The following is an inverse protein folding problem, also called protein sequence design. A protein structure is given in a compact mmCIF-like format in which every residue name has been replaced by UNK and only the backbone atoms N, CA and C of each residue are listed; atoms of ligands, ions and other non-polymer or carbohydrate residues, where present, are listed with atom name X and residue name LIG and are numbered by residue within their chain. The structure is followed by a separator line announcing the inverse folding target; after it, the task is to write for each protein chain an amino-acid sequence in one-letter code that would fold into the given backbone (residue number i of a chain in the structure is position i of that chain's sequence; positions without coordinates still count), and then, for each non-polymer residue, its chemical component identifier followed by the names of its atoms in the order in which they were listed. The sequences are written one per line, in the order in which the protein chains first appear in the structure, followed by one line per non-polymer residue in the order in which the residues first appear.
data_IF_901826446664
#
_entry.id   IF_901826446664
#
_cell.length_a   1.000
_cell.length_b   1.000
_cell.length_c   1.000
_cell.angle_alpha   90.00
_cell.angle_beta   90.00
_cell.angle_gamma   90.00
#
_symmetry.space_group_name_H-M   'P 1'
#
loop_
_entity.id
_entity.type
_entity.pdbx_description
1 polymer ?
#
# COMPACT_ATOMS: atom_id res chain seq x y z
N UNK A 1 -57.05 32.78 -49.15
CA UNK A 1 -56.07 32.22 -49.54
C UNK A 1 -55.36 32.07 -48.68
N UNK A 2 -55.63 31.57 -47.19
CA UNK A 2 -54.54 31.83 -45.85
C UNK A 2 -53.52 30.72 -45.97
N UNK A 3 -52.71 31.17 -45.55
CA UNK A 3 -51.15 30.10 -45.76
C UNK A 3 -50.81 30.16 -44.00
N UNK A 4 -51.16 28.80 -43.38
CA UNK A 4 -50.41 28.57 -42.29
C UNK A 4 -49.47 28.12 -42.10
N UNK A 5 -48.18 28.46 -41.51
CA UNK A 5 -46.89 28.01 -41.60
C UNK A 5 -46.66 27.40 -40.28
N UNK A 6 -46.66 25.72 -40.26
CA UNK A 6 -46.43 25.49 -38.93
C UNK A 6 -45.31 24.90 -38.74
N UNK A 7 -44.39 26.08 -37.78
CA UNK A 7 -43.04 26.29 -37.47
C UNK A 7 -43.23 25.14 -36.58
N UNK A 8 -42.60 23.66 -36.86
CA UNK A 8 -42.41 22.17 -35.76
C UNK A 8 -40.95 22.44 -35.27
N UNK A 9 -40.83 23.18 -33.80
CA UNK A 9 -39.63 22.77 -33.56
C UNK A 9 -39.63 21.86 -32.40
N UNK A 10 -38.46 21.13 -33.34
CA UNK A 10 -38.32 19.99 -32.69
C UNK A 10 -36.87 20.13 -31.80
N UNK A 11 -37.85 20.10 -30.41
CA UNK A 11 -36.64 20.21 -28.79
C UNK A 11 -35.75 18.54 -28.74
N UNK A 12 -34.61 19.34 -29.17
CA UNK A 12 -33.41 18.11 -28.85
C UNK A 12 -33.30 18.24 -27.73
N UNK A 13 -34.00 17.27 -26.88
CA UNK A 13 -33.52 17.10 -25.34
C UNK A 13 -32.05 16.14 -25.29
N UNK A 14 -31.34 17.34 -25.27
CA UNK A 14 -29.47 16.58 -24.62
C UNK A 14 -30.18 16.07 -23.44
N UNK A 15 -29.63 14.96 -23.15
CA UNK A 15 -29.27 14.59 -21.92
C UNK A 15 -27.67 14.23 -21.76
N UNK A 16 -27.62 14.97 -20.70
CA UNK A 16 -26.21 15.39 -20.23
C UNK A 16 -26.04 14.29 -19.01
N UNK A 17 -25.43 13.36 -19.58
CA UNK A 17 -24.98 12.40 -19.01
C UNK A 17 -23.80 13.07 -17.63
N UNK A 18 -24.43 13.40 -16.39
CA UNK A 18 -23.82 13.68 -15.18
C UNK A 18 -23.36 12.52 -14.72
N UNK A 19 -21.94 12.64 -15.06
CA UNK A 19 -21.18 11.59 -14.55
C UNK A 19 -20.97 11.59 -13.12
N UNK A 20 -21.86 10.59 -12.67
CA UNK A 20 -21.52 10.72 -10.77
C UNK A 20 -20.46 10.93 -10.68
N UNK A 21 -19.65 11.15 -9.76
CA UNK A 21 -18.09 11.67 -9.77
C UNK A 21 -17.99 10.07 -9.17
N UNK A 22 -17.08 9.38 -9.18
CA UNK A 22 -16.58 8.29 -8.92
C UNK A 22 -16.48 7.99 -7.37
N UNK A 23 -17.21 6.57 -6.94
CA UNK A 23 -16.91 6.36 -5.49
C UNK A 23 -16.28 6.59 -4.66
N UNK A 24 -15.69 7.18 -3.77
CA UNK A 24 -14.82 7.92 -2.79
C UNK A 24 -13.68 6.58 -2.66
N UNK A 25 -12.56 6.39 -2.95
CA UNK A 25 -11.98 4.83 -2.54
C UNK A 25 -11.76 5.04 -1.42
N UNK A 26 -12.62 3.69 -0.60
CA UNK A 26 -11.68 3.44 0.44
C UNK A 26 -10.97 2.50 1.10
N UNK A 27 -10.14 2.45 1.68
CA UNK A 27 -9.71 1.08 1.96
C UNK A 27 -10.32 -0.28 2.54
N UNK A 28 -9.79 -1.37 1.75
CA UNK A 28 -10.35 -2.20 2.40
C UNK A 28 -10.13 -2.27 4.08
N UNK A 29 -11.52 -3.19 4.55
CA UNK A 29 -11.23 -3.19 5.89
C UNK A 29 -11.17 -5.29 5.99
N UNK A 30 -9.54 -5.10 6.14
CA UNK A 30 -9.41 -6.41 6.57
C UNK A 30 -9.08 -6.58 8.01
N UNK A 31 -8.46 -7.75 8.09
CA UNK A 31 -8.99 -8.27 9.66
C UNK A 31 -6.95 -8.60 9.84
N UNK A 32 -6.44 -7.87 11.18
CA UNK A 32 -5.07 -8.35 11.18
C UNK A 32 -5.14 -9.75 12.03
N UNK A 33 -3.70 -11.05 11.75
CA UNK A 33 -3.57 -11.74 12.12
C UNK A 33 -4.14 -11.73 14.01
N UNK A 34 -5.02 -13.31 14.27
CA UNK A 34 -4.95 -13.17 15.57
C UNK A 34 -3.63 -13.43 16.71
N UNK A 35 -3.81 -13.00 17.49
CA UNK A 35 -2.93 -12.90 18.68
C UNK A 35 -1.49 -12.61 18.07
N UNK A 36 -1.79 -11.58 16.90
CA UNK A 36 -0.14 -10.58 16.51
C UNK A 36 0.67 -10.46 17.65
N UNK A 37 1.78 -10.73 17.36
CA UNK A 37 2.90 -9.98 18.19
C UNK A 37 3.18 -8.89 17.60
N UNK A 38 2.70 -8.22 17.48
CA UNK A 38 3.39 -6.67 17.19
C UNK A 38 4.79 -6.00 17.05
N UNK A 39 5.40 -6.53 18.66
CA UNK A 39 6.56 -6.24 18.61
C UNK A 39 7.25 -6.57 17.96
N UNK A 40 7.41 -8.14 17.64
CA UNK A 40 7.83 -9.31 17.02
C UNK A 40 7.98 -9.09 15.69
N UNK A 41 7.02 -8.67 15.23
CA UNK A 41 6.66 -8.11 13.89
C UNK A 41 7.58 -7.09 13.58
N UNK A 42 6.99 -5.54 13.93
CA UNK A 42 8.25 -4.70 13.68
C UNK A 42 9.29 -4.66 14.44
N UNK A 43 9.92 -5.55 14.15
CA UNK A 43 11.67 -6.22 14.88
C UNK A 43 12.69 -6.53 13.60
N UNK A 44 13.33 -5.68 13.40
CA UNK A 44 14.61 -6.00 12.22
C UNK A 44 13.67 -5.63 10.71
N UNK A 45 14.34 -6.65 9.69
CA UNK A 45 13.73 -5.86 8.55
C UNK A 45 13.25 -6.71 7.72
N UNK A 46 12.61 -6.23 6.31
CA UNK A 46 11.43 -6.83 5.72
C UNK A 46 12.05 -6.35 4.23
N UNK A 47 12.08 -7.69 3.33
CA UNK A 47 11.85 -7.11 2.13
C UNK A 47 10.96 -7.68 1.55
N UNK A 48 10.64 -6.50 0.57
CA UNK A 48 8.79 -6.62 -0.83
C UNK A 48 9.53 -7.40 -1.42
N UNK A 49 9.13 -8.73 -1.70
CA UNK A 49 9.04 -9.75 -2.32
C UNK A 49 8.25 -9.77 -3.57
N UNK A 50 6.69 -9.82 -3.39
CA UNK A 50 5.84 -9.29 -4.36
C UNK A 50 4.54 -8.10 -3.44
N UNK A 51 3.74 -7.70 -4.92
CA UNK A 51 3.34 -6.79 -4.35
C UNK A 51 2.22 -6.69 -5.36
N UNK A 52 0.75 -6.75 -5.14
CA UNK A 52 -0.54 -6.06 -5.22
C UNK A 52 -0.41 -5.25 -5.92
N UNK A 53 -0.67 -4.65 -7.39
CA UNK A 53 -0.44 -3.58 -8.26
C UNK A 53 -2.20 -2.61 -8.39
N UNK A 54 -2.82 -2.80 -7.12
CA UNK A 54 -4.07 -2.19 -6.95
C UNK A 54 -4.01 -0.59 -7.04
N UNK A 55 -3.00 -0.16 -6.71
CA UNK A 55 -2.40 1.26 -7.06
C UNK A 55 -1.19 1.56 -7.70
N UNK A 56 -0.80 2.70 -8.62
CA UNK A 56 0.38 3.27 -8.91
C UNK A 56 0.97 4.47 -8.07
N UNK A 57 2.15 4.75 -7.66
CA UNK A 57 2.89 4.05 -8.04
C UNK A 57 3.28 3.07 -6.93
N UNK A 58 3.27 1.96 -7.18
CA UNK A 58 3.86 1.06 -6.27
C UNK A 58 4.34 -0.48 -7.04
N UNK A 59 5.97 -0.72 -6.44
CA UNK A 59 6.65 -1.66 -6.87
C UNK A 59 7.91 -2.26 -6.01
N UNK A 60 8.07 -3.43 -6.53
CA UNK A 60 8.58 -4.29 -5.51
C UNK A 60 10.13 -4.22 -4.80
N UNK A 61 10.96 -2.76 -5.14
CA UNK A 61 12.13 -2.15 -4.76
C UNK A 61 12.05 -1.69 -3.91
N UNK A 62 11.51 -2.31 -2.57
CA UNK A 62 10.96 -1.65 -1.22
C UNK A 62 12.00 -3.11 -0.22
N UNK A 63 12.38 -2.37 1.16
CA UNK A 63 12.86 -3.01 2.10
C UNK A 63 12.20 -2.26 3.32
N UNK A 64 12.02 -2.78 4.26
CA UNK A 64 11.42 -1.51 5.44
C UNK A 64 12.67 -2.28 6.39
N UNK A 65 12.78 -1.25 7.39
CA UNK A 65 13.77 -1.50 8.96
C UNK A 65 12.74 -1.12 9.71
N UNK A 66 12.58 -1.68 10.88
CA UNK A 66 11.69 -1.88 11.87
C UNK A 66 12.52 -1.80 13.01
N UNK A 67 12.16 -0.71 13.94
CA UNK A 67 12.94 -0.68 15.60
C UNK A 67 10.96 -0.56 16.63
N UNK A 68 10.93 -1.14 17.77
CA UNK A 68 10.22 -0.94 18.76
C UNK A 68 11.16 -0.32 19.69
N UNK A 69 11.31 0.84 20.19
CA UNK A 69 11.41 1.64 20.97
C UNK A 69 11.32 1.81 22.64
N UNK A 70 12.36 1.57 23.92
CA UNK A 70 11.63 1.44 24.83
C UNK A 70 10.32 2.59 25.04
N UNK A 71 10.00 3.49 24.62
CA UNK A 71 9.02 4.47 24.81
C UNK A 71 7.68 3.86 24.37
N UNK A 72 8.14 2.72 22.94
CA UNK A 72 6.50 2.13 23.12
C UNK A 72 6.28 2.70 21.54
N UNK A 73 7.40 3.88 20.82
CA UNK A 73 7.48 4.38 19.76
C UNK A 73 7.89 2.75 18.61
N UNK A 74 7.24 2.79 17.48
CA UNK A 74 7.03 2.06 16.47
C UNK A 74 7.37 3.00 15.51
N UNK A 75 8.86 2.87 14.99
CA UNK A 75 9.46 3.35 13.73
C UNK A 75 9.55 2.14 12.90
N UNK A 76 9.02 2.35 11.35
CA UNK A 76 8.73 1.71 10.60
C UNK A 76 9.24 2.69 8.94
N UNK A 77 11.10 2.44 8.71
CA UNK A 77 11.32 2.83 7.74
C UNK A 77 10.95 2.39 6.47
N UNK A 78 10.80 2.85 5.25
CA UNK A 78 10.43 2.15 4.21
C UNK A 78 11.48 2.90 3.09
N UNK A 79 12.21 2.28 2.98
CA UNK A 79 13.56 2.64 2.09
C UNK A 79 12.52 1.69 0.33
N UNK A 80 13.16 2.71 -0.30
CA UNK A 80 12.68 2.34 -1.74
C UNK A 80 13.22 3.12 -2.59
N UNK A 81 13.60 2.01 -3.84
CA UNK A 81 14.80 2.22 -4.63
C UNK A 81 14.27 1.65 -5.94
N UNK A 82 14.05 3.19 -6.58
CA UNK A 82 13.46 3.22 -8.13
C UNK A 82 14.03 3.89 -8.92
N UNK A 83 14.93 2.95 -9.75
CA UNK A 83 15.74 4.02 -11.20
C UNK A 83 14.85 4.63 -11.98
N UNK A 84 13.48 4.46 -11.59
CA UNK A 84 12.63 5.24 -13.21
C UNK A 84 12.01 6.86 -11.89
N UNK A 85 12.41 7.17 -10.90
CA UNK A 85 11.95 7.87 -9.90
C UNK A 85 13.38 9.17 -9.47
N UNK A 86 13.18 10.15 -9.31
CA UNK A 86 13.78 11.18 -8.94
C UNK A 86 13.61 11.66 -7.55
N UNK A 87 14.23 11.74 -6.41
CA UNK A 87 15.71 10.63 -6.24
C UNK A 87 15.15 9.18 -6.70
N UNK A 88 16.34 8.47 -7.34
CA UNK A 88 16.27 7.32 -7.26
C UNK A 88 16.05 6.18 -5.68
N UNK A 89 16.43 7.24 -4.69
CA UNK A 89 16.18 6.27 -3.26
C UNK A 89 15.41 7.30 -2.38
N UNK A 90 13.89 7.04 -1.73
CA UNK A 90 13.78 7.75 -0.90
C UNK A 90 13.22 6.65 0.36
N UNK A 91 13.52 8.06 1.26
CA UNK A 91 12.93 7.08 3.23
C UNK A 91 12.14 7.70 3.27
N UNK A 92 11.15 6.84 3.41
CA UNK A 92 9.85 7.44 4.33
C UNK A 92 9.84 6.70 5.68
N UNK A 93 9.86 7.55 6.73
CA UNK A 93 9.88 7.38 7.99
C UNK A 93 8.42 7.60 8.62
N UNK A 94 8.25 5.92 9.03
CA UNK A 94 6.47 6.38 9.01
C UNK A 94 6.75 5.74 10.72
N UNK A 95 5.80 6.43 11.53
CA UNK A 95 6.04 6.33 13.59
C UNK A 95 4.66 6.46 13.72
N UNK A 96 4.53 5.25 14.80
CA UNK A 96 3.12 5.77 15.63
C UNK A 96 3.93 5.13 17.37
N UNK A 97 2.79 4.60 18.28
CA UNK A 97 3.26 4.45 19.14
C UNK A 97 2.27 3.27 19.84
N UNK A 98 3.33 2.28 20.01
CA UNK A 98 1.81 1.14 20.48
C UNK A 98 0.61 1.06 21.41
N UNK A 99 0.68 2.29 22.35
CA UNK A 99 -0.40 2.71 22.92
C UNK A 99 -1.47 3.34 22.25
N UNK A 100 -1.41 3.65 21.25
CA UNK A 100 -2.46 4.28 19.77
C UNK A 100 -2.55 2.95 19.16
N UNK A 101 -2.24 1.98 18.99
CA UNK A 101 -2.24 0.85 18.00
C UNK A 101 -4.15 0.60 18.26
N UNK A 102 -4.69 0.32 17.69
CA UNK A 102 -6.53 -0.13 17.78
C UNK A 102 -6.43 -1.24 16.54
N UNK A 103 -7.03 -2.50 17.64
CA UNK A 103 -7.35 -3.98 16.76
C UNK A 103 -5.91 -4.25 15.88
N UNK A 104 -4.76 -3.87 16.24
CA UNK A 104 -3.64 -4.68 16.05
C UNK A 104 -3.32 -3.92 14.63
N UNK A 105 -3.70 -2.90 14.20
CA UNK A 105 -3.57 -1.75 13.12
C UNK A 105 -3.27 -0.83 13.44
N UNK A 106 -1.76 -0.94 13.53
CA UNK A 106 -1.02 1.04 13.57
C UNK A 106 -1.27 1.68 12.74
N UNK A 107 -1.60 2.80 13.01
CA UNK A 107 -1.71 3.72 12.24
C UNK A 107 -0.86 4.63 11.82
N UNK A 108 0.22 4.84 11.06
CA UNK A 108 1.58 5.48 10.85
C UNK A 108 1.61 7.12 10.47
N UNK A 109 2.13 8.05 11.00
CA UNK A 109 2.44 9.39 10.82
C UNK A 109 3.51 9.01 9.57
N UNK A 110 3.79 9.30 8.16
CA UNK A 110 4.99 9.22 7.59
C UNK A 110 5.29 9.99 6.75
N UNK A 111 6.86 10.23 6.81
CA UNK A 111 7.54 11.36 6.01
C UNK A 111 8.69 11.08 5.68
N UNK A 112 8.89 12.08 4.31
CA UNK A 112 10.25 11.69 3.51
C UNK A 112 11.21 12.22 4.27
N UNK A 113 12.11 11.41 4.93
CA UNK A 113 13.07 11.72 5.38
C UNK A 113 14.26 12.74 4.84
N UNK A 114 14.12 13.41 3.01
CA UNK A 114 15.09 13.90 2.43
C UNK A 114 14.20 15.33 2.39
N UNK A 115 13.04 15.63 2.13
CA UNK A 115 12.60 16.73 1.92
C UNK A 115 12.19 17.73 2.89
N UNK A 116 12.51 18.83 2.79
CA UNK A 116 12.16 20.26 3.94
C UNK A 116 10.81 20.56 3.75
N UNK A 117 9.85 19.80 2.95
CA UNK A 117 8.44 20.07 3.14
C UNK A 117 8.02 18.99 4.23
N UNK A 118 6.72 19.83 4.77
CA UNK A 118 5.87 19.14 5.65
C UNK A 118 5.26 17.68 4.82
N UNK A 119 4.87 17.59 4.03
CA UNK A 119 4.33 16.31 3.05
C UNK A 119 4.34 14.84 4.20
N UNK A 120 3.14 14.92 4.93
CA UNK A 120 2.71 14.30 5.80
C UNK A 120 1.94 13.13 5.14
N UNK A 121 1.35 11.72 5.26
CA UNK A 121 0.70 10.80 5.09
C UNK A 121 0.76 10.31 6.14
N UNK A 122 -0.73 9.54 6.49
CA UNK A 122 -0.82 8.53 7.24
C UNK A 122 -1.00 7.18 6.68
N UNK A 123 -0.12 5.89 7.03
CA UNK A 123 -0.70 4.67 6.43
C UNK A 123 -0.86 3.91 7.51
N UNK A 124 -2.04 2.97 7.18
CA UNK A 124 -2.38 1.88 8.45
C UNK A 124 -1.93 0.70 7.69
N UNK A 125 -1.10 -0.35 8.66
CA UNK A 125 -0.87 -1.48 8.40
C UNK A 125 -1.46 -2.72 9.26
N UNK A 126 -1.42 -3.55 8.36
CA UNK A 126 -2.93 -4.87 8.96
C UNK A 126 -2.04 -6.24 8.34
N UNK A 127 -1.21 -6.54 9.37
CA UNK A 127 -0.46 -8.14 8.89
C UNK A 127 -1.88 -8.92 9.20
N UNK A 128 -1.42 -9.64 7.99
CA UNK A 128 -3.09 -10.54 7.34
C UNK A 128 -2.25 -11.95 8.06
N UNK A 129 -1.13 -12.36 7.57
CA UNK A 129 -0.10 -13.39 8.28
C UNK A 129 1.10 -13.39 8.21
N UNK A 130 1.51 -14.17 9.18
CA UNK A 130 3.01 -13.77 9.25
C UNK A 130 3.51 -15.04 10.01
N UNK A 131 5.02 -15.32 9.70
CA UNK A 131 5.24 -16.51 10.91
C UNK A 131 7.07 -15.81 11.93
N UNK A 132 6.97 -14.95 11.07
CA UNK A 132 7.62 -13.50 11.89
C UNK A 132 9.20 -13.59 11.56
N UNK A 133 9.50 -15.14 10.88
CA UNK A 133 10.67 -15.30 11.49
C UNK A 133 11.01 -15.56 10.11
N UNK A 134 10.08 -16.10 9.10
CA UNK A 134 10.83 -15.81 6.94
C UNK A 134 9.92 -14.85 6.46
N UNK A 135 8.34 -15.25 6.21
CA UNK A 135 7.48 -14.33 5.58
C UNK A 135 6.16 -13.47 6.28
N UNK A 136 5.86 -12.45 5.37
CA UNK A 136 4.40 -11.82 6.51
C UNK A 136 3.45 -11.31 4.98
N UNK A 137 2.47 -11.41 4.83
CA UNK A 137 1.39 -10.98 4.29
C UNK A 137 0.64 -10.20 4.89
N UNK A 138 0.73 -8.61 4.88
CA UNK A 138 0.76 -7.42 4.83
C UNK A 138 -0.20 -6.75 3.83
N UNK A 139 -1.22 -6.21 4.54
CA UNK A 139 -1.94 -5.19 3.91
C UNK A 139 -1.72 -3.72 3.97
N UNK A 140 -1.24 -2.60 3.20
CA UNK A 140 -1.32 -1.02 3.61
C UNK A 140 -1.97 -0.22 2.66
N UNK A 141 -2.75 0.47 3.63
CA UNK A 141 -3.89 1.68 2.78
C UNK A 141 -2.88 3.14 3.12
N UNK A 142 -2.79 4.18 2.37
CA UNK A 142 -1.93 5.24 2.77
C UNK A 142 -3.15 6.13 2.25
N UNK A 143 -3.43 6.92 2.87
CA UNK A 143 -4.07 8.35 2.85
C UNK A 143 -3.32 9.47 3.16
N UNK A 144 -3.53 10.48 2.60
CA UNK A 144 -3.71 12.31 3.20
C UNK A 144 -5.10 12.82 3.22
N UNK A 145 -5.31 13.62 4.00
CA UNK A 145 -6.61 13.68 4.73
C UNK A 145 -7.40 12.49 4.64
N UNK A 146 -8.96 12.90 4.16
CA UNK A 146 -9.65 11.53 3.60
C UNK A 146 -9.36 10.85 2.21
N UNK A 147 -8.33 11.78 1.53
CA UNK A 147 -7.72 10.79 0.13
C UNK A 147 -7.09 9.49 0.23
N UNK A 148 -7.26 8.67 -0.26
CA UNK A 148 -6.59 7.37 0.29
C UNK A 148 -5.67 7.32 -1.17
N UNK A 149 -4.39 7.83 -0.82
CA UNK A 149 -3.25 7.69 -1.53
C UNK A 149 -3.12 6.38 -2.76
N UNK A 150 -3.16 5.47 -1.59
CA UNK A 150 -2.68 3.85 -2.35
C UNK A 150 -2.89 2.62 -1.46
N UNK A 151 -3.41 1.67 -1.90
CA UNK A 151 -3.47 0.41 -1.11
C UNK A 151 -2.92 -0.89 -2.18
N UNK A 152 -2.60 -1.33 -1.07
CA UNK A 152 -2.00 -2.65 -1.82
C UNK A 152 -1.78 -3.79 -0.71
N UNK A 153 -1.95 -5.10 -1.29
CA UNK A 153 -1.10 -5.93 -0.64
C UNK A 153 0.06 -6.52 -0.39
N UNK A 154 0.87 -6.66 0.29
CA UNK A 154 2.53 -6.78 0.03
C UNK A 154 2.72 -8.31 0.65
N UNK A 155 4.16 -9.03 -0.19
CA UNK A 155 4.58 -10.10 0.42
C UNK A 155 5.88 -9.82 0.35
N UNK A 156 6.08 -10.15 1.88
CA UNK A 156 7.66 -10.00 2.13
C UNK A 156 8.09 -11.05 3.15
N UNK A 157 9.21 -11.14 2.74
CA UNK A 157 10.47 -11.70 3.54
C UNK A 157 11.88 -11.40 4.36
N UNK A 158 12.26 -12.35 4.91
CA UNK A 158 13.07 -11.89 5.70
C UNK A 158 14.31 -11.99 4.96
N UNK A 159 14.53 -12.68 4.04
CA UNK A 159 15.48 -12.82 2.95
C UNK A 159 14.96 -11.96 1.52
N UNK A 160 15.84 -10.91 0.54
CA UNK A 160 15.38 -10.69 -0.58
C UNK A 160 15.18 -11.40 -1.54
N UNK A 161 16.15 -12.43 -1.52
CA UNK A 161 16.01 -13.63 -2.85
C UNK A 161 15.03 -14.80 -2.64
N UNK A 162 14.36 -14.55 -1.51
CA UNK A 162 13.19 -15.56 -1.21
C UNK A 162 12.17 -15.86 -2.29
N UNK A 163 11.70 -16.91 -2.23
CA UNK A 163 10.40 -17.31 -3.30
C UNK A 163 9.71 -17.41 -1.87
N UNK A 164 7.91 -16.20 -2.38
CA UNK A 164 6.96 -16.69 -1.61
C UNK A 164 6.74 -18.31 -1.56
N UNK A 165 7.16 -19.27 -1.40
CA UNK A 165 6.28 -20.35 -1.35
C UNK A 165 5.65 -21.16 -0.26
N UNK A 166 5.56 -20.43 0.78
CA UNK A 166 4.83 -20.88 2.15
C UNK A 166 3.56 -20.94 1.64
N UNK A 167 2.31 -21.96 2.08
CA UNK A 167 1.81 -22.12 1.39
C UNK A 167 0.67 -20.97 2.03
N UNK A 168 0.73 -20.78 3.61
CA UNK A 168 0.12 -19.73 4.18
C UNK A 168 -0.33 -18.53 3.65
N UNK A 169 1.29 -17.93 2.24
CA UNK A 169 0.72 -16.90 1.43
C UNK A 169 -0.45 -16.94 0.49
N UNK A 170 -0.07 -18.11 -0.06
CA UNK A 170 -1.12 -18.04 -1.21
C UNK A 170 -2.60 -18.96 -0.66
N UNK A 171 -2.94 -19.49 0.56
CA UNK A 171 -4.30 -19.22 1.51
C UNK A 171 -5.11 -18.13 1.37
N UNK A 172 -3.60 -17.47 2.63
CA UNK A 172 -4.06 -16.15 2.84
C UNK A 172 -4.64 -15.02 2.06
N UNK A 173 -4.00 -14.43 0.74
CA UNK A 173 -4.31 -14.70 -0.72
C UNK A 173 -5.61 -14.93 -1.71
N UNK A 174 -5.87 -16.35 -1.80
CA UNK A 174 -7.37 -16.47 -2.06
C UNK A 174 -8.46 -16.71 -0.85
N UNK A 175 -8.41 -16.15 -0.04
CA UNK A 175 -8.78 -15.51 0.99
C UNK A 175 -9.82 -14.44 0.75
N UNK A 176 -8.71 -14.07 -0.31
CA UNK A 176 -9.44 -12.31 -0.82
C UNK A 176 -9.66 -12.26 -1.93
N UNK A 177 -10.17 -13.18 -2.24
CA UNK A 177 -9.77 -13.53 -3.70
C UNK A 177 -8.53 -13.57 -4.93
N UNK A 178 -7.34 -13.20 -4.19
CA UNK A 178 -6.27 -12.50 -5.02
C UNK A 178 -5.58 -14.01 -5.02
N UNK A 179 -4.60 -14.23 -6.33
CA UNK A 179 -3.42 -14.82 -6.89
C UNK A 179 -2.48 -14.46 -6.73
N UNK A 180 -1.52 -14.97 -6.20
CA UNK A 180 -0.29 -14.61 -6.38
C UNK A 180 0.75 -14.28 -7.41
N UNK A 181 -0.04 -15.12 -8.53
CA UNK A 181 0.36 -15.28 -9.91
C UNK A 181 0.06 -13.69 -10.68
N UNK A 182 -0.61 -13.01 -10.08
CA UNK A 182 -1.11 -11.92 -10.31
C UNK A 182 -0.22 -10.55 -9.89
N UNK A 183 0.81 -10.90 -8.66
CA UNK A 183 1.68 -9.86 -8.24
C UNK A 183 2.63 -10.10 -9.07
N UNK A 184 3.59 -8.30 -8.50
CA UNK A 184 4.47 -7.92 -9.56
C UNK A 184 5.92 -8.22 -8.47
N UNK A 185 6.61 -9.18 -8.91
CA UNK A 185 7.14 -9.73 -8.27
C UNK A 185 8.45 -8.80 -8.22
N UNK A 186 9.86 -8.91 -7.05
CA UNK A 186 10.89 -8.40 -6.77
C UNK A 186 12.12 -8.59 -7.94
N UNK A 187 12.07 -10.30 -8.14
CA UNK A 187 12.73 -10.63 -9.30
C UNK A 187 12.39 -10.55 -10.92
N UNK A 188 11.39 -10.27 -11.19
CA UNK A 188 11.19 -9.78 -12.45
C UNK A 188 11.38 -8.16 -13.08
N UNK A 189 11.86 -7.66 -12.15
CA UNK A 189 12.10 -6.33 -12.52
C UNK A 189 13.82 -5.89 -12.37
N UNK A 190 14.27 -5.54 -13.34
CA UNK A 190 15.89 -5.13 -13.37
C UNK A 190 16.17 -3.97 -12.85
N UNK A 191 15.15 -2.75 -12.43
CA UNK A 191 15.01 -1.93 -12.16
C UNK A 191 15.09 -1.13 -10.76
N UNK A 192 15.34 -2.26 -9.42
CA UNK A 192 16.01 -2.04 -8.23
C UNK A 192 17.17 -1.32 -8.20
N UNK A 193 17.95 0.05 -7.75
CA UNK A 193 19.27 0.44 -7.18
C UNK A 193 19.49 -0.25 -6.24
N UNK A 194 20.45 -1.32 -5.84
CA UNK A 194 20.96 -1.35 -4.74
C UNK A 194 22.01 -0.29 -4.73
N UNK A 195 22.81 -0.28 -3.27
CA UNK A 195 23.76 0.67 -3.21
C UNK A 195 24.86 -0.59 -3.59
N UNK A 196 25.94 -0.51 -3.99
CA UNK A 196 27.36 -1.47 -3.61
C UNK A 196 27.54 -1.32 -2.65
N UNK A 197 27.70 -2.28 -1.86
CA UNK A 197 28.36 -2.52 -0.21
C UNK A 197 29.58 -2.62 -0.67
#
# INVERSE_FOLDING_TARGET
MTTIFTLTFLGVLALSWSAAPPPEKVCRNLHAKADLDLKKFYSGKWYLTNIEQSSVPAHPCQETHNEVKEDGTIEHMILDFDKSRTPAKTHLNCVTNMKDVKDHKPNFTCKFKESPETWTSQSIGTVLETDYDNFAVYHVCSKMDEMVLGENILVMHRNKDADPSNPKISETLKSLGLNLDSFTSRKSKANCVYDSD
#
